data_IF_712874018326
#
_entry.id   IF_712874018326
#
_cell.length_a   1.000
_cell.length_b   1.000
_cell.length_c   1.000
_cell.angle_alpha   90.00
_cell.angle_beta   90.00
_cell.angle_gamma   90.00
#
_symmetry.space_group_name_H-M   'P 1'
#
loop_
_entity.id
_entity.type
_entity.pdbx_description
1 polymer ?
#
# COMPACT_ATOMS: atom_id res chain seq x y z
N UNK A 1 -26.31 9.98 57.45
CA UNK A 1 -24.78 10.36 56.42
C UNK A 1 -25.29 10.95 55.18
N UNK A 2 -25.03 12.37 55.42
CA UNK A 2 -25.27 12.95 53.86
C UNK A 2 -24.35 13.60 52.97
N UNK A 3 -24.64 12.90 51.98
CA UNK A 3 -23.77 12.69 50.98
C UNK A 3 -23.65 13.95 50.34
N UNK A 4 -22.98 15.01 50.63
CA UNK A 4 -22.58 16.21 50.38
C UNK A 4 -22.19 16.56 48.64
N UNK A 5 -23.64 17.82 48.34
CA UNK A 5 -23.46 17.76 46.81
C UNK A 5 -22.04 18.27 46.12
N UNK A 6 -21.07 18.53 46.82
CA UNK A 6 -19.78 19.10 46.73
C UNK A 6 -18.92 17.71 45.69
N UNK A 7 -19.22 16.51 46.40
CA UNK A 7 -18.35 15.30 45.90
C UNK A 7 -18.87 15.34 44.08
N UNK A 8 -20.11 15.28 44.32
CA UNK A 8 -20.75 15.09 42.74
C UNK A 8 -20.55 16.24 41.49
N UNK A 9 -20.08 17.07 42.20
CA UNK A 9 -19.95 18.74 41.60
C UNK A 9 -18.45 18.32 41.27
N UNK A 10 -17.56 18.02 41.77
CA UNK A 10 -16.10 17.30 41.51
C UNK A 10 -15.95 16.35 40.69
N UNK A 11 -16.79 15.62 40.55
CA UNK A 11 -17.03 14.92 39.63
C UNK A 11 -17.26 14.83 38.22
N UNK A 12 -18.00 15.76 38.32
CA UNK A 12 -18.53 15.89 37.45
C UNK A 12 -17.68 16.86 36.26
N UNK A 13 -17.11 18.19 37.11
CA UNK A 13 -16.16 18.88 37.02
C UNK A 13 -14.52 18.45 36.32
N UNK A 14 -14.01 17.16 37.05
CA UNK A 14 -13.29 16.26 36.66
C UNK A 14 -13.34 15.60 35.49
N UNK A 15 -14.70 14.92 35.54
CA UNK A 15 -15.21 14.72 33.72
C UNK A 15 -14.90 15.32 33.02
N UNK A 16 -15.67 16.77 33.05
CA UNK A 16 -15.57 17.84 32.01
C UNK A 16 -13.87 18.05 31.54
N UNK A 17 -13.43 18.55 32.53
CA UNK A 17 -11.90 18.56 32.37
C UNK A 17 -11.33 17.30 31.76
N UNK A 18 -11.17 15.86 31.92
CA UNK A 18 -10.66 15.02 31.48
C UNK A 18 -11.63 14.37 29.85
N UNK A 19 -13.13 15.23 29.81
CA UNK A 19 -13.44 14.90 28.45
C UNK A 19 -13.03 15.77 27.37
N UNK A 20 -12.73 17.58 28.03
CA UNK A 20 -12.44 18.47 27.08
C UNK A 20 -10.20 17.52 26.75
N UNK A 21 -9.81 17.15 27.83
CA UNK A 21 -8.12 17.25 27.34
C UNK A 21 -8.32 15.52 26.89
N UNK A 22 -9.16 14.94 26.54
CA UNK A 22 -9.45 13.88 26.05
C UNK A 22 -9.63 14.04 24.28
N UNK A 23 -10.49 14.87 24.24
CA UNK A 23 -10.61 15.44 23.34
C UNK A 23 -9.63 16.23 22.61
N UNK A 24 -9.17 17.00 23.35
CA UNK A 24 -8.05 18.32 22.74
C UNK A 24 -6.68 17.02 22.08
N UNK A 25 -6.19 15.92 22.86
CA UNK A 25 -5.10 15.27 22.59
C UNK A 25 -5.71 14.75 21.29
N UNK A 26 -7.25 13.82 21.12
CA UNK A 26 -7.53 13.36 20.24
C UNK A 26 -7.89 13.91 18.99
N UNK A 27 -7.77 15.58 18.69
CA UNK A 27 -7.96 16.57 17.68
C UNK A 27 -6.24 16.50 17.29
N UNK A 28 -5.71 16.11 18.13
CA UNK A 28 -4.29 17.09 17.46
C UNK A 28 -3.15 15.51 17.38
N UNK A 29 -3.79 14.52 17.77
CA UNK A 29 -3.64 13.05 17.58
C UNK A 29 -3.63 12.39 16.24
N UNK A 30 -4.75 12.92 15.48
CA UNK A 30 -5.64 12.96 14.83
C UNK A 30 -5.15 13.33 13.38
N UNK A 31 -4.55 15.05 13.34
CA UNK A 31 -4.19 15.19 13.10
C UNK A 31 -2.68 14.93 12.42
N UNK A 32 -2.00 14.73 13.73
CA UNK A 32 -0.69 14.58 13.64
C UNK A 32 -0.63 13.23 12.62
N UNK A 33 -1.55 12.13 12.95
CA UNK A 33 -1.22 10.97 12.27
C UNK A 33 -1.59 10.92 11.03
N UNK A 34 -2.90 11.84 10.86
CA UNK A 34 -3.40 12.11 9.16
C UNK A 34 -2.10 12.13 8.47
N UNK A 35 -1.22 13.66 9.24
CA UNK A 35 0.07 14.31 8.14
C UNK A 35 0.59 12.58 8.21
N UNK A 36 1.48 12.33 9.13
CA UNK A 36 2.42 11.39 8.60
C UNK A 36 1.78 10.18 8.10
N UNK A 37 1.04 9.87 7.86
CA UNK A 37 -0.10 8.92 7.09
C UNK A 37 0.16 9.91 5.63
N UNK A 38 -0.25 11.09 5.12
CA UNK A 38 -0.23 11.51 4.27
C UNK A 38 1.13 11.69 3.53
N UNK A 39 1.82 12.03 4.60
CA UNK A 39 3.23 11.96 3.92
C UNK A 39 4.06 10.57 3.73
N UNK A 40 3.35 9.90 4.42
CA UNK A 40 4.11 8.38 3.91
C UNK A 40 3.48 7.99 2.23
N UNK A 41 2.17 8.51 2.52
CA UNK A 41 1.62 8.12 0.73
C UNK A 41 1.80 8.33 -0.29
N UNK A 42 1.68 10.10 -0.09
CA UNK A 42 2.84 10.56 -0.71
C UNK A 42 4.16 10.52 -1.31
N UNK A 43 4.74 10.21 -0.32
CA UNK A 43 6.59 9.65 -0.78
C UNK A 43 6.28 8.38 -1.30
N UNK A 44 5.68 7.50 -1.02
CA UNK A 44 5.41 6.11 -1.41
C UNK A 44 4.57 6.08 -2.70
N UNK A 45 3.72 6.70 -3.05
CA UNK A 45 3.48 7.12 -4.40
C UNK A 45 4.32 7.66 -5.49
N UNK A 46 5.31 8.78 -5.09
CA UNK A 46 6.13 9.80 -5.88
C UNK A 46 7.29 8.49 -6.16
N UNK A 47 7.67 7.28 -5.07
CA UNK A 47 8.42 6.35 -5.25
C UNK A 47 8.06 5.71 -6.60
N UNK A 48 7.11 5.05 -6.72
CA UNK A 48 6.27 3.81 -7.42
C UNK A 48 5.81 4.64 -8.53
N UNK A 49 5.77 6.22 -8.42
CA UNK A 49 5.46 6.70 -9.98
C UNK A 49 7.21 6.88 -10.50
N UNK A 50 8.28 7.46 -9.74
CA UNK A 50 9.66 7.48 -10.51
C UNK A 50 9.91 5.71 -11.11
N UNK A 51 9.66 5.06 -10.36
CA UNK A 51 10.11 3.46 -11.01
C UNK A 51 9.55 2.76 -11.96
N UNK A 52 7.90 3.52 -11.99
CA UNK A 52 7.05 3.41 -13.28
C UNK A 52 7.45 4.25 -14.54
N UNK A 53 7.63 5.03 -14.10
CA UNK A 53 8.14 6.09 -15.38
C UNK A 53 9.70 5.62 -15.99
N UNK A 54 10.43 5.06 -14.96
CA UNK A 54 11.61 4.30 -15.51
C UNK A 54 11.60 3.40 -16.12
N UNK A 55 10.69 2.21 -15.87
CA UNK A 55 10.12 1.00 -16.74
C UNK A 55 9.34 1.17 -17.83
N UNK A 56 8.99 2.26 -18.13
CA UNK A 56 8.36 2.52 -18.93
C UNK A 56 9.44 3.42 -20.00
N UNK A 57 10.08 3.63 -19.71
CA UNK A 57 11.46 4.60 -20.56
C UNK A 57 11.82 3.38 -21.01
N UNK A 58 12.71 3.06 -20.37
CA UNK A 58 13.74 1.34 -19.85
C UNK A 58 12.94 -0.23 -20.82
N UNK A 59 11.34 0.11 -21.14
CA UNK A 59 10.97 -0.81 -22.09
C UNK A 59 10.90 -0.19 -23.09
N UNK A 60 10.57 0.81 -23.68
CA UNK A 60 10.59 1.74 -25.02
C UNK A 60 12.18 1.42 -25.08
N UNK A 61 13.13 1.74 -24.77
CA UNK A 61 14.66 1.98 -25.08
C UNK A 61 14.86 0.26 -25.60
N UNK A 62 14.43 -0.52 -24.46
CA UNK A 62 14.79 -1.72 -24.62
C UNK A 62 14.54 -2.41 -26.34
N UNK A 63 12.79 -1.97 -26.62
CA UNK A 63 12.41 -2.35 -27.52
C UNK A 63 12.92 -1.48 -28.66
N UNK A 64 12.98 -0.09 -28.68
CA UNK A 64 14.01 0.42 -29.78
C UNK A 64 15.30 -0.18 -30.49
N UNK A 65 15.92 -0.48 -29.30
CA UNK A 65 17.55 -1.02 -29.28
C UNK A 65 17.38 -2.96 -29.73
N UNK A 66 16.58 -3.55 -29.52
CA UNK A 66 15.99 -4.20 -30.53
C UNK A 66 15.81 -4.41 -32.36
N UNK A 67 14.57 -3.13 -32.00
CA UNK A 67 14.14 -3.13 -33.28
C UNK A 67 15.63 -2.25 -34.23
N UNK A 68 16.05 -1.54 -33.72
CA UNK A 68 17.31 -1.07 -34.46
C UNK A 68 18.38 -2.24 -34.72
N UNK A 69 18.41 -3.08 -34.15
CA UNK A 69 19.43 -4.66 -34.40
C UNK A 69 18.66 -5.59 -35.51
N UNK A 70 17.57 -5.25 -35.24
CA UNK A 70 16.70 -5.75 -36.55
C UNK A 70 16.55 -5.19 -38.18
N UNK A 71 16.92 -3.80 -37.78
CA UNK A 71 16.99 -2.82 -38.83
C UNK A 71 15.62 -2.18 -38.82
N UNK A 72 14.12 -2.87 -38.14
CA UNK A 72 13.10 -1.83 -38.25
C UNK A 72 12.67 -2.04 -37.14
N UNK A 73 11.83 -0.99 -36.32
CA UNK A 73 11.31 -0.99 -34.93
C UNK A 73 10.19 -1.62 -34.20
N UNK A 74 9.47 -2.44 -35.56
CA UNK A 74 8.21 -2.93 -35.41
C UNK A 74 8.40 -4.32 -34.81
N UNK A 75 9.95 -5.42 -35.32
CA UNK A 75 10.33 -6.34 -34.78
C UNK A 75 11.44 -6.46 -33.16
N UNK A 76 11.40 -5.02 -32.98
CA UNK A 76 11.58 -4.52 -31.08
C UNK A 76 10.49 -4.96 -30.12
N UNK A 77 9.43 -4.63 -30.88
CA UNK A 77 8.25 -3.91 -29.91
C UNK A 77 7.57 -5.62 -29.95
N UNK A 78 8.08 -6.16 -31.04
CA UNK A 78 7.41 -7.91 -31.37
C UNK A 78 7.92 -8.71 -30.59
N UNK A 79 9.15 -8.97 -30.74
CA UNK A 79 9.78 -9.97 -29.70
C UNK A 79 9.71 -9.62 -28.18
N UNK A 80 9.79 -7.95 -27.41
CA UNK A 80 9.24 -7.56 -26.24
C UNK A 80 8.00 -8.10 -25.90
N UNK A 81 7.19 -8.14 -26.73
CA UNK A 81 5.40 -8.72 -26.81
C UNK A 81 5.68 -10.08 -26.41
N UNK A 82 6.26 -10.47 -27.78
CA UNK A 82 6.45 -11.78 -27.48
C UNK A 82 6.32 -12.94 -26.67
N UNK A 83 7.65 -11.76 -25.68
CA UNK A 83 8.44 -12.13 -24.45
C UNK A 83 7.43 -12.17 -23.10
N UNK A 84 7.05 -10.97 -23.53
CA UNK A 84 5.97 -10.86 -22.18
C UNK A 84 4.39 -11.76 -21.92
N UNK A 85 4.28 -12.17 -23.28
CA UNK A 85 3.38 -13.72 -23.54
C UNK A 85 3.85 -14.61 -22.98
N UNK A 86 5.14 -15.25 -23.31
CA UNK A 86 5.76 -16.28 -22.65
C UNK A 86 5.79 -16.12 -21.24
N UNK A 87 6.61 -14.72 -21.06
CA UNK A 87 6.51 -14.53 -19.55
C UNK A 87 5.06 -14.95 -18.83
N UNK A 88 4.22 -14.56 -19.28
CA UNK A 88 2.66 -14.60 -18.43
C UNK A 88 1.96 -15.79 -18.74
N UNK A 89 2.43 -16.77 -19.90
CA UNK A 89 2.06 -18.28 -19.93
C UNK A 89 2.98 -18.89 -18.94
N UNK A 90 4.21 -18.79 -18.67
CA UNK A 90 5.20 -19.46 -17.87
C UNK A 90 4.56 -18.83 -16.15
N UNK A 91 4.48 -17.20 -15.61
CA UNK A 91 3.79 -17.11 -14.92
C UNK A 91 1.89 -18.30 -14.51
N UNK A 92 1.11 -18.07 -15.05
CA UNK A 92 0.18 -18.60 -15.04
C UNK A 92 0.17 -19.78 -14.54
N UNK A 93 1.31 -20.84 -15.34
CA UNK A 93 1.32 -22.11 -14.78
C UNK A 93 2.33 -22.42 -13.65
N UNK A 94 3.29 -21.61 -13.40
CA UNK A 94 4.03 -21.50 -11.97
C UNK A 94 2.96 -20.59 -11.23
N UNK A 95 2.27 -19.76 -10.99
CA UNK A 95 1.99 -19.01 -9.82
C UNK A 95 0.44 -20.08 -9.59
N UNK A 96 -0.32 -20.60 -10.26
CA UNK A 96 -1.13 -21.86 -9.73
C UNK A 96 -0.68 -22.99 -9.23
N UNK A 97 0.32 -23.49 -9.66
CA UNK A 97 1.29 -24.55 -9.10
C UNK A 97 2.31 -23.36 -7.62
N UNK A 98 2.51 -22.62 -7.30
CA UNK A 98 3.63 -22.53 -6.18
C UNK A 98 2.58 -21.17 -5.80
N UNK A 99 1.74 -20.49 -5.78
CA UNK A 99 0.96 -19.58 -5.01
C UNK A 99 -0.86 -20.29 -4.50
N UNK A 100 -0.76 -20.77 -5.26
CA UNK A 100 -2.19 -22.25 -4.36
C UNK A 100 -2.40 -22.48 -3.95
N UNK A 101 -1.31 -23.27 -3.39
CA UNK A 101 -0.46 -24.35 -2.33
C UNK A 101 -0.56 -23.37 -1.09
N UNK A 102 0.56 -22.37 -0.92
CA UNK A 102 0.79 -21.66 0.29
C UNK A 102 -0.21 -20.67 0.56
N UNK A 103 -0.69 -20.17 -0.35
CA UNK A 103 -2.20 -19.16 0.07
C UNK A 103 -3.08 -19.90 0.90
N UNK A 104 -3.28 -21.16 0.27
CA UNK A 104 -4.87 -22.28 0.46
C UNK A 104 -4.27 -22.95 2.21
N UNK A 105 -2.88 -22.74 2.43
CA UNK A 105 -2.29 -23.44 3.56
C UNK A 105 -2.39 -22.47 4.68
N UNK A 106 -2.04 -21.05 4.29
CA UNK A 106 -2.24 -19.81 5.18
C UNK A 106 -3.56 -19.45 5.67
N UNK A 107 -4.72 -19.71 4.50
CA UNK A 107 -6.16 -19.45 4.91
C UNK A 107 -6.03 -20.17 5.92
N UNK A 108 -6.15 -22.04 5.35
CA UNK A 108 -6.75 -22.69 6.52
C UNK A 108 -6.18 -22.78 7.94
N UNK A 109 -4.36 -22.06 8.09
CA UNK A 109 -4.22 -21.99 9.71
C UNK A 109 -4.25 -20.69 9.86
N UNK A 110 -4.98 -19.29 9.17
CA UNK A 110 -5.74 -18.46 10.21
C UNK A 110 -6.97 -18.62 10.60
N UNK A 111 -7.63 -19.31 9.84
CA UNK A 111 -9.29 -20.06 9.96
C UNK A 111 -9.31 -20.73 11.36
N UNK A 112 -8.34 -21.45 11.80
CA UNK A 112 -8.54 -22.74 12.68
C UNK A 112 -7.75 -22.22 14.05
N UNK A 113 -7.40 -20.86 14.25
CA UNK A 113 -7.09 -20.53 15.37
C UNK A 113 -7.86 -18.86 15.72
#
# INVERSE_FOLDING_TARGET
MEIKPSIFETLFEKAETFGKTTYEISKLKALETTTVVATSVVARISVILMISMFLLVFNIGVALFLGELLGKVYYGFFIVAGFYLIAGLILHFFLHKWIEKPLSNLIITQALK
#
